data_IF_815112837394
#
_entry.id   IF_815112837394
#
_cell.length_a   1.000
_cell.length_b   1.000
_cell.length_c   1.000
_cell.angle_alpha   90.00
_cell.angle_beta   90.00
_cell.angle_gamma   90.00
#
_symmetry.space_group_name_H-M   'P 1'
#
loop_
_entity.id
_entity.type
_entity.pdbx_description
1 polymer ?
#
# COMPACT_ATOMS: atom_id res chain seq x y z
N UNK A 1 26.93 -36.32 -4.79
CA UNK A 1 25.36 -35.97 -4.17
C UNK A 1 25.00 -34.62 -4.82
N UNK A 2 24.57 -34.72 -6.09
CA UNK A 2 24.76 -33.32 -6.29
C UNK A 2 23.11 -33.28 -6.42
N UNK A 3 22.86 -32.18 -5.32
CA UNK A 3 21.56 -31.74 -5.01
C UNK A 3 20.71 -30.75 -6.42
N UNK A 4 20.63 -31.31 -7.39
CA UNK A 4 19.50 -30.85 -8.14
C UNK A 4 18.56 -30.04 -7.50
N UNK A 5 18.97 -28.15 -7.48
CA UNK A 5 18.47 -27.80 -7.50
C UNK A 5 16.21 -27.73 -8.16
N UNK A 6 15.68 -28.26 -6.87
CA UNK A 6 14.22 -28.56 -7.35
C UNK A 6 13.48 -26.77 -7.10
N UNK A 7 14.04 -25.68 -7.70
CA UNK A 7 13.32 -24.61 -8.28
C UNK A 7 11.67 -25.67 -9.27
N UNK A 8 11.14 -25.68 -8.14
CA UNK A 8 9.43 -25.74 -8.30
C UNK A 8 8.88 -24.43 -8.96
N UNK A 9 8.99 -24.74 -10.18
CA UNK A 9 8.56 -23.04 -11.16
C UNK A 9 7.16 -23.33 -11.35
N UNK A 10 6.98 -23.09 -10.24
CA UNK A 10 5.22 -22.72 -9.98
C UNK A 10 5.05 -21.66 -10.59
N UNK A 11 4.93 -21.32 -11.58
CA UNK A 11 4.38 -20.16 -12.52
C UNK A 11 2.92 -20.31 -12.48
N UNK A 12 2.13 -18.85 -11.59
CA UNK A 12 0.84 -19.06 -11.92
C UNK A 12 0.24 -18.88 -13.77
N UNK A 13 -0.65 -19.83 -13.52
CA UNK A 13 -0.70 -20.24 -14.65
C UNK A 13 -1.91 -19.33 -15.29
N UNK A 14 -2.82 -18.06 -14.31
CA UNK A 14 -2.97 -17.04 -15.14
C UNK A 14 -2.38 -15.60 -14.66
N UNK A 15 -1.34 -15.40 -14.80
CA UNK A 15 -0.38 -14.04 -14.51
C UNK A 15 0.16 -13.97 -15.87
N UNK A 16 -0.13 -12.58 -16.09
CA UNK A 16 0.91 -12.32 -17.24
C UNK A 16 2.02 -12.03 -16.16
N UNK A 17 3.47 -11.49 -17.61
CA UNK A 17 4.74 -10.96 -16.90
C UNK A 17 4.48 -9.86 -16.39
N UNK A 18 3.43 -8.70 -16.94
CA UNK A 18 3.25 -7.61 -15.88
C UNK A 18 2.87 -8.08 -14.55
N UNK A 19 1.44 -8.86 -14.35
CA UNK A 19 1.25 -8.84 -12.64
C UNK A 19 2.47 -9.83 -12.03
N UNK A 20 3.52 -10.67 -12.86
CA UNK A 20 3.96 -11.36 -12.17
C UNK A 20 5.67 -10.28 -11.54
N UNK A 21 5.74 -9.39 -12.25
CA UNK A 21 6.70 -8.47 -12.08
C UNK A 21 6.04 -7.18 -10.83
N UNK A 22 4.46 -6.72 -10.60
CA UNK A 22 3.99 -6.22 -10.01
C UNK A 22 3.83 -6.61 -8.49
N UNK A 23 3.54 -8.28 -8.59
CA UNK A 23 3.71 -9.22 -7.36
C UNK A 23 4.91 -9.11 -6.61
N UNK A 24 6.23 -9.53 -7.60
CA UNK A 24 7.62 -9.17 -6.94
C UNK A 24 7.82 -7.84 -6.17
N UNK A 25 7.37 -6.73 -6.99
CA UNK A 25 7.59 -5.58 -6.65
C UNK A 25 6.84 -5.12 -4.99
N UNK A 26 5.74 -5.50 -5.30
CA UNK A 26 4.92 -5.06 -3.67
C UNK A 26 5.58 -6.05 -2.71
N UNK A 27 6.21 -7.24 -2.91
CA UNK A 27 6.63 -8.43 -1.92
C UNK A 27 7.56 -7.95 -1.47
N UNK A 28 8.72 -7.51 -2.13
CA UNK A 28 9.87 -7.02 -1.81
C UNK A 28 10.31 -5.77 -0.98
N UNK A 29 11.21 -6.03 0.26
CA UNK A 29 11.06 -4.73 0.98
C UNK A 29 11.74 -3.92 0.44
N UNK A 30 10.88 -2.21 0.30
CA UNK A 30 11.53 -1.19 0.22
C UNK A 30 11.78 0.03 1.36
N UNK A 31 13.03 0.28 1.51
CA UNK A 31 13.06 0.70 2.84
C UNK A 31 13.09 2.16 2.59
N UNK A 32 12.28 3.25 3.42
CA UNK A 32 12.04 4.56 3.51
C UNK A 32 13.24 5.12 3.15
N UNK A 33 13.71 6.36 2.15
CA UNK A 33 14.96 6.83 1.99
C UNK A 33 14.49 8.06 3.12
N UNK A 34 15.68 9.11 3.44
CA UNK A 34 15.40 10.16 4.07
C UNK A 34 14.30 11.31 3.54
N UNK A 35 14.67 11.60 2.49
CA UNK A 35 13.98 12.33 1.78
C UNK A 35 12.63 11.90 1.15
N UNK A 36 12.20 10.77 1.52
CA UNK A 36 10.82 10.24 1.70
C UNK A 36 9.82 10.37 2.91
N UNK A 37 10.99 10.96 3.74
CA UNK A 37 9.64 11.05 5.04
C UNK A 37 9.00 12.27 4.85
N UNK A 38 9.41 13.54 4.35
CA UNK A 38 7.93 14.85 4.35
C UNK A 38 7.00 14.19 3.71
N UNK A 39 6.92 13.84 2.50
CA UNK A 39 5.83 12.72 1.55
C UNK A 39 5.07 12.75 2.70
N UNK A 40 5.60 11.26 3.19
CA UNK A 40 4.41 10.44 3.78
C UNK A 40 4.05 11.20 5.11
N UNK A 41 4.71 12.21 5.48
CA UNK A 41 4.04 12.79 7.11
C UNK A 41 2.87 13.79 6.31
N UNK A 42 3.01 14.41 4.99
CA UNK A 42 1.87 14.97 4.87
C UNK A 42 0.93 14.84 4.28
N UNK A 43 1.28 13.32 3.75
CA UNK A 43 -0.03 12.57 3.26
C UNK A 43 -0.94 12.29 4.40
N UNK A 44 -0.40 11.98 5.09
CA UNK A 44 -1.27 11.67 6.83
C UNK A 44 -1.57 12.52 7.23
N UNK A 45 -1.34 14.09 7.26
CA UNK A 45 -1.92 14.74 7.75
C UNK A 45 -2.87 15.82 7.29
N UNK A 46 -3.14 15.69 6.13
CA UNK A 46 -3.97 15.63 5.31
C UNK A 46 -5.56 14.52 5.12
N UNK A 47 -4.75 13.83 5.20
CA UNK A 47 -5.99 11.98 5.75
C UNK A 47 -6.00 12.77 6.71
N UNK A 48 -5.88 13.08 8.09
CA UNK A 48 -6.36 13.13 9.39
C UNK A 48 -7.27 14.15 9.08
N UNK A 49 -6.85 15.59 8.37
CA UNK A 49 -7.64 16.41 8.68
C UNK A 49 -9.37 16.20 8.16
N UNK A 50 -8.75 15.28 6.96
CA UNK A 50 -10.20 14.73 6.34
C UNK A 50 -11.18 14.28 7.41
N UNK A 51 -10.50 13.06 8.06
CA UNK A 51 -11.06 12.27 8.73
C UNK A 51 -11.61 12.74 10.04
N UNK A 52 -11.11 13.86 10.20
CA UNK A 52 -11.54 14.91 11.66
C UNK A 52 -12.68 15.85 11.28
N UNK A 53 -12.64 16.11 9.99
CA UNK A 53 -13.79 16.84 9.20
C UNK A 53 -14.82 15.79 9.30
N UNK A 54 -15.26 14.79 8.25
CA UNK A 54 -16.39 14.03 8.73
C UNK A 54 -16.87 13.70 9.67
N UNK A 55 -15.88 13.11 10.91
CA UNK A 55 -16.28 13.11 12.44
C UNK A 55 -16.84 14.07 12.79
N UNK A 56 -16.52 15.18 12.55
CA UNK A 56 -17.67 16.44 12.97
C UNK A 56 -18.89 16.74 12.48
N UNK A 57 -19.09 16.51 11.51
CA UNK A 57 -19.61 17.20 10.22
C UNK A 57 -20.71 15.67 9.97
N UNK A 58 -20.79 14.42 10.46
CA UNK A 58 -21.40 13.13 10.08
C UNK A 58 -21.95 12.55 11.86
N UNK A 59 -23.30 12.18 12.05
CA UNK A 59 -23.23 11.53 12.39
C UNK A 59 -22.81 10.36 12.78
N UNK A 60 -22.18 9.51 14.26
CA UNK A 60 -21.73 7.94 14.24
C UNK A 60 -22.68 7.26 13.33
N UNK A 61 -22.11 6.74 12.03
CA UNK A 61 -22.68 5.54 11.52
C UNK A 61 -22.00 4.91 10.70
N UNK A 62 -22.75 3.77 10.10
CA UNK A 62 -21.70 2.64 9.17
C UNK A 62 -20.59 3.20 8.23
N UNK A 63 -21.74 4.35 7.62
CA UNK A 63 -21.13 5.30 6.54
C UNK A 63 -20.00 5.68 7.15
N UNK A 64 -19.89 6.65 8.24
CA UNK A 64 -18.49 7.18 8.69
C UNK A 64 -17.40 6.24 8.74
N UNK A 65 -17.76 5.32 9.44
CA UNK A 65 -17.04 4.06 9.46
C UNK A 65 -16.03 4.01 8.16
N UNK A 66 -17.12 3.31 7.17
CA UNK A 66 -16.42 2.68 6.06
C UNK A 66 -15.72 4.25 5.50
N UNK A 67 -15.99 5.61 5.82
CA UNK A 67 -15.12 6.31 4.99
C UNK A 67 -13.45 6.60 5.64
N UNK A 68 -13.80 6.17 6.81
CA UNK A 68 -12.72 6.65 7.72
C UNK A 68 -11.90 5.27 7.59
N UNK A 69 -12.50 4.21 7.29
CA UNK A 69 -11.29 3.00 6.36
C UNK A 69 -10.75 3.20 5.00
N UNK A 70 -12.10 4.01 4.24
CA UNK A 70 -10.99 4.21 3.29
C UNK A 70 -10.21 5.27 2.91
N UNK A 71 -10.04 6.04 4.06
CA UNK A 71 -9.60 7.60 3.84
C UNK A 71 -7.60 6.60 4.36
N UNK A 72 -7.83 6.02 5.23
CA UNK A 72 -6.91 4.89 5.94
C UNK A 72 -6.11 4.23 4.68
N UNK A 73 -6.60 3.80 3.60
CA UNK A 73 -6.42 2.52 2.68
C UNK A 73 -6.02 3.27 1.83
N UNK A 74 -6.52 4.75 1.34
CA UNK A 74 -5.56 5.79 0.49
C UNK A 74 -4.22 5.62 1.08
N UNK A 75 -4.14 6.24 2.07
CA UNK A 75 -2.60 6.80 2.75
C UNK A 75 -1.90 5.48 2.69
N UNK A 76 -2.27 4.11 2.85
CA UNK A 76 -1.37 3.30 2.84
C UNK A 76 -1.19 3.05 1.27
N UNK A 77 -2.36 3.01 0.33
CA UNK A 77 -1.77 2.72 -1.30
C UNK A 77 -0.58 3.54 -1.54
N UNK A 78 -0.80 5.26 -1.22
CA UNK A 78 0.08 5.93 -1.44
C UNK A 78 1.35 5.97 -0.76
N UNK A 79 1.45 5.55 -0.24
CA UNK A 79 2.54 5.58 0.86
C UNK A 79 3.16 4.19 0.03
N UNK A 80 2.71 3.14 -0.11
CA UNK A 80 3.29 2.01 -1.31
C UNK A 80 3.86 1.80 -2.52
N UNK A 81 2.68 3.41 -2.91
CA UNK A 81 3.28 3.43 -4.14
C UNK A 81 4.26 4.28 -4.46
N UNK A 82 4.78 5.33 -3.83
CA UNK A 82 6.25 6.15 -2.90
C UNK A 82 7.04 5.23 -3.14
N UNK A 83 6.99 4.28 -1.78
CA UNK A 83 7.65 3.66 -1.55
C UNK A 83 8.87 2.43 -2.73
N UNK A 84 7.11 1.93 -3.46
CA UNK A 84 7.76 1.04 -4.52
C UNK A 84 8.31 1.62 -5.66
N UNK A 85 8.33 3.12 -5.90
CA UNK A 85 8.37 3.54 -7.19
C UNK A 85 9.40 4.50 -6.98
N UNK A 86 10.04 4.76 -6.04
CA UNK A 86 11.17 5.57 -6.08
C UNK A 86 12.35 5.52 -5.09
#
# INVERSE_FOLDING_TARGET
MDATDHKNDHRPIYADAKTLAQIEKAFTFHPAKPEQQPIYTDARAKAKELALFFAENSPPSHELSLALTKIEEAVMHFNAGVARNT
#
